data_IF_983073979636
#
_entry.id   IF_983073979636
#
_cell.length_a   1.000
_cell.length_b   1.000
_cell.length_c   1.000
_cell.angle_alpha   90.00
_cell.angle_beta   90.00
_cell.angle_gamma   90.00
#
_symmetry.space_group_name_H-M   'P 1'
#
loop_
_entity.id
_entity.type
_entity.pdbx_description
1 polymer ?
#
# COMPACT_ATOMS: atom_id res chain seq x y z
N UNK A 1 -56.49 -17.38 -14.82
CA UNK A 1 -55.42 -18.64 -14.87
C UNK A 1 -54.25 -17.23 -14.93
N UNK A 2 -53.50 -17.78 -14.46
CA UNK A 2 -51.97 -17.23 -13.45
C UNK A 2 -51.20 -16.31 -13.97
N UNK A 3 -50.90 -15.24 -13.80
CA UNK A 3 -50.03 -14.19 -14.89
C UNK A 3 -48.46 -14.55 -13.95
N UNK A 4 -47.74 -15.04 -15.20
CA UNK A 4 -46.18 -15.21 -14.89
C UNK A 4 -45.74 -13.68 -14.81
N UNK A 5 -45.17 -13.23 -13.77
CA UNK A 5 -44.38 -11.94 -13.69
C UNK A 5 -42.76 -12.51 -13.99
N UNK A 6 -42.48 -12.55 -14.98
CA UNK A 6 -40.59 -12.31 -15.17
C UNK A 6 -40.15 -11.40 -14.41
N UNK A 7 -39.28 -11.20 -13.48
CA UNK A 7 -38.74 -10.65 -12.27
C UNK A 7 -37.02 -9.93 -13.34
N UNK A 8 -37.73 -9.02 -13.71
CA UNK A 8 -36.33 -8.12 -13.90
C UNK A 8 -35.84 -7.60 -12.90
N UNK A 9 -34.39 -7.98 -12.70
CA UNK A 9 -33.70 -7.42 -11.87
C UNK A 9 -32.81 -5.96 -11.84
N UNK A 10 -33.46 -4.39 -10.90
CA UNK A 10 -33.59 -3.63 -11.80
C UNK A 10 -32.08 -2.98 -11.21
N UNK A 11 -31.20 -3.62 -10.45
CA UNK A 11 -29.92 -2.59 -9.72
C UNK A 11 -28.26 -2.84 -10.35
N UNK A 12 -28.52 -2.95 -11.60
CA UNK A 12 -27.89 -3.34 -12.81
C UNK A 12 -27.25 -1.43 -13.36
N UNK A 13 -27.75 -0.68 -13.14
CA UNK A 13 -27.10 0.35 -13.74
C UNK A 13 -26.68 1.82 -13.14
N UNK A 14 -25.04 1.08 -11.50
CA UNK A 14 -24.35 2.17 -11.13
C UNK A 14 -23.02 1.88 -11.19
N UNK A 15 -22.46 1.59 -12.16
CA UNK A 15 -20.96 1.45 -12.17
C UNK A 15 -20.87 1.46 -13.83
N UNK A 16 -19.91 3.36 -13.95
CA UNK A 16 -19.11 3.27 -13.43
C UNK A 16 -18.64 4.57 -13.42
N UNK A 17 -18.52 5.96 -12.73
CA UNK A 17 -17.60 6.89 -12.03
C UNK A 17 -16.98 7.10 -11.04
N UNK A 18 -16.63 5.77 -10.38
CA UNK A 18 -15.83 5.65 -9.21
C UNK A 18 -14.40 4.57 -10.21
N UNK A 19 -14.22 4.63 -11.08
CA UNK A 19 -13.02 3.72 -11.66
C UNK A 19 -12.13 5.02 -12.27
N UNK A 20 -12.59 6.15 -12.52
CA UNK A 20 -11.40 7.02 -12.99
C UNK A 20 -10.82 7.81 -11.85
N UNK A 21 -11.04 8.00 -10.88
CA UNK A 21 -11.11 9.00 -9.60
C UNK A 21 -9.90 8.33 -8.73
N UNK A 22 -9.73 6.41 -8.46
CA UNK A 22 -8.80 6.55 -8.08
C UNK A 22 -7.41 6.38 -9.24
N UNK A 23 -7.35 6.73 -10.87
CA UNK A 23 -5.81 6.56 -11.09
C UNK A 23 -5.16 7.82 -11.11
N UNK A 24 -5.76 8.99 -10.43
CA UNK A 24 -4.87 10.59 -10.10
C UNK A 24 -4.46 10.26 -8.95
N UNK A 25 -4.09 9.26 -7.66
CA UNK A 25 -3.82 9.24 -6.70
C UNK A 25 -2.24 8.89 -6.70
N UNK A 26 -1.77 7.95 -7.91
CA UNK A 26 -0.72 7.28 -8.16
C UNK A 26 0.89 8.35 -8.77
N UNK A 27 0.65 9.89 -7.62
CA UNK A 27 1.90 10.56 -7.81
C UNK A 27 2.90 9.78 -6.96
N UNK A 28 3.59 8.91 -7.16
CA UNK A 28 4.44 8.51 -6.28
C UNK A 28 5.44 9.45 -6.24
N UNK A 29 5.89 9.75 -4.40
CA UNK A 29 6.47 10.73 -3.77
C UNK A 29 7.82 9.81 -4.00
N UNK A 30 8.55 10.82 -5.83
CA UNK A 30 10.10 10.74 -5.98
C UNK A 30 10.56 11.90 -5.02
N UNK A 31 10.69 11.76 -4.19
CA UNK A 31 11.87 12.11 -2.99
C UNK A 31 13.29 12.02 -3.77
N UNK A 32 13.84 12.63 -4.87
CA UNK A 32 14.62 12.99 -5.30
C UNK A 32 15.81 13.68 -4.55
N UNK A 33 16.09 13.20 -2.88
CA UNK A 33 16.38 13.90 -1.87
C UNK A 33 16.61 13.10 -0.28
N UNK A 34 16.28 11.97 -0.70
CA UNK A 34 16.26 10.92 1.02
C UNK A 34 17.88 10.44 0.89
N UNK A 35 18.14 11.12 1.84
CA UNK A 35 19.49 10.44 2.82
C UNK A 35 19.58 8.66 2.19
N UNK A 36 18.20 8.26 2.76
CA UNK A 36 18.27 6.64 2.52
C UNK A 36 17.03 6.33 1.43
N UNK A 37 17.52 5.25 0.49
CA UNK A 37 16.16 4.08 -0.29
C UNK A 37 15.83 3.43 -0.02
N UNK A 38 14.18 3.28 0.43
CA UNK A 38 13.79 1.86 1.28
C UNK A 38 12.95 1.46 -0.32
N UNK A 39 13.31 -0.11 0.44
CA UNK A 39 12.38 -0.95 -0.20
C UNK A 39 11.54 -2.14 0.44
N UNK A 40 10.45 -2.30 0.23
CA UNK A 40 9.86 -3.87 1.13
C UNK A 40 10.23 -4.74 0.16
N UNK A 41 10.34 -6.12 0.98
CA UNK A 41 10.43 -7.22 0.14
C UNK A 41 9.66 -8.21 0.77
N UNK A 42 8.72 -9.00 0.31
CA UNK A 42 7.99 -9.86 0.95
C UNK A 42 7.83 -11.02 0.45
N UNK A 43 7.76 -12.28 1.76
CA UNK A 43 8.40 -13.97 1.78
C UNK A 43 7.33 -14.26 0.90
N UNK A 44 6.94 -13.62 0.21
CA UNK A 44 5.48 -14.76 -1.31
C UNK A 44 5.23 -13.52 -1.61
N UNK A 45 5.23 -13.66 -3.12
CA UNK A 45 4.35 -12.85 -4.40
C UNK A 45 2.44 -12.74 -4.47
N UNK A 46 2.49 -13.62 -3.31
CA UNK A 46 0.54 -13.44 -3.25
C UNK A 46 0.51 -14.08 -1.84
N UNK A 47 -0.69 -13.47 -1.17
CA UNK A 47 -0.91 -13.29 0.26
C UNK A 47 -2.60 -13.76 0.28
N UNK A 48 -2.93 -14.98 0.62
CA UNK A 48 -5.09 -14.35 0.98
C UNK A 48 -5.48 -13.87 2.19
N UNK A 49 -6.57 -13.35 2.06
CA UNK A 49 -7.22 -12.23 2.85
C UNK A 49 -6.80 -13.03 4.21
N UNK A 50 -6.29 -12.65 5.47
CA UNK A 50 -6.17 -12.67 6.64
C UNK A 50 -4.69 -14.03 7.00
N UNK A 51 -4.55 -14.56 6.17
CA UNK A 51 -3.05 -14.90 6.15
C UNK A 51 -1.64 -14.13 6.81
N UNK A 52 -0.83 -14.83 7.82
CA UNK A 52 0.17 -13.85 8.32
C UNK A 52 1.16 -13.99 7.29
N UNK A 53 1.69 -13.05 7.15
CA UNK A 53 2.98 -13.06 6.28
C UNK A 53 4.55 -12.30 7.08
N UNK A 54 5.75 -12.04 6.31
CA UNK A 54 6.88 -11.22 6.81
C UNK A 54 6.83 -10.20 5.66
N UNK A 55 7.38 -9.60 5.96
CA UNK A 55 8.16 -8.05 5.01
C UNK A 55 9.51 -8.15 6.01
N UNK A 56 10.32 -7.81 4.78
CA UNK A 56 11.50 -7.25 5.30
C UNK A 56 11.40 -5.81 4.48
N UNK A 57 12.06 -4.92 5.44
CA UNK A 57 12.13 -3.77 5.10
C UNK A 57 13.56 -3.43 4.84
N UNK A 58 14.25 -3.12 3.37
CA UNK A 58 15.62 -2.68 3.34
C UNK A 58 15.74 -1.15 3.34
N UNK A 59 17.19 -1.01 3.56
CA UNK A 59 17.24 0.94 3.86
C UNK A 59 18.49 0.39 2.88
N UNK A 60 19.15 1.44 2.19
CA UNK A 60 19.87 1.89 1.14
C UNK A 60 20.27 2.97 1.54
N UNK A 61 21.47 3.57 2.65
CA UNK A 61 21.87 4.70 3.27
C UNK A 61 22.90 5.43 2.04
N UNK A 62 23.13 6.29 1.84
CA UNK A 62 23.86 7.22 1.22
C UNK A 62 25.06 7.52 1.98
N UNK A 63 26.58 7.27 1.56
CA UNK A 63 27.77 7.88 2.41
C UNK A 63 27.57 9.42 3.05
N UNK A 64 27.62 9.21 4.40
CA UNK A 64 27.77 10.59 5.46
C UNK A 64 26.45 10.35 6.23
N UNK A 65 25.37 9.67 5.71
CA UNK A 65 24.27 9.41 6.47
C UNK A 65 24.30 7.88 7.11
N UNK A 66 23.41 8.27 8.50
CA UNK A 66 22.74 7.48 9.64
C UNK A 66 21.68 7.24 9.71
N UNK A 67 20.91 5.54 9.74
CA UNK A 67 19.85 6.14 10.47
C UNK A 67 20.17 5.23 12.37
N UNK A 68 19.05 5.22 12.72
CA UNK A 68 18.92 5.31 14.09
C UNK A 68 18.66 3.56 14.25
N UNK A 69 19.32 3.04 15.43
CA UNK A 69 18.76 1.51 15.92
C UNK A 69 17.51 1.76 16.77
N UNK A 70 16.73 1.39 17.48
CA UNK A 70 15.37 1.45 18.37
C UNK A 70 15.58 2.19 19.79
N UNK A 71 16.97 1.92 19.75
CA UNK A 71 17.33 2.37 21.26
C UNK A 71 18.28 3.72 20.71
N UNK A 72 17.58 4.89 19.96
CA UNK A 72 18.92 5.85 19.74
C UNK A 72 19.69 6.41 20.81
N UNK A 73 19.47 6.58 22.28
CA UNK A 73 19.61 7.46 23.18
C UNK A 73 19.20 8.78 23.11
N UNK A 74 19.47 9.73 23.60
CA UNK A 74 18.45 11.18 23.92
C UNK A 74 18.45 12.28 22.46
N UNK A 75 19.10 12.08 21.94
CA UNK A 75 19.32 12.77 20.13
C UNK A 75 18.97 11.74 18.98
N UNK A 76 18.69 10.95 18.81
CA UNK A 76 18.51 10.40 17.64
C UNK A 76 17.04 10.02 17.57
N UNK A 77 15.91 9.57 16.46
CA UNK A 77 15.07 9.25 16.12
C UNK A 77 14.83 7.95 15.85
N UNK A 78 14.71 6.83 16.34
CA UNK A 78 14.51 5.66 15.52
C UNK A 78 13.47 5.43 14.90
N UNK A 79 13.08 4.50 13.72
CA UNK A 79 12.51 4.38 12.31
C UNK A 79 11.29 4.01 13.14
N UNK A 80 9.99 3.83 12.70
CA UNK A 80 9.05 3.66 12.92
C UNK A 80 8.13 3.08 12.13
N UNK A 81 7.48 2.04 12.03
CA UNK A 81 6.52 1.21 11.20
C UNK A 81 5.23 1.14 11.31
#
# INVERSE_FOLDING_TARGET
MRMMRWGWNPNLRFVPLMASMMLASLRGYSGDGTADRVNLIAERDTIAPGALFTLAVEVTTQPGWHTYWLNPGDAGLPPNL
#
